data_IF_145323545892
#
_entry.id   IF_145323545892
#
_cell.length_a   1.000
_cell.length_b   1.000
_cell.length_c   1.000
_cell.angle_alpha   90.00
_cell.angle_beta   90.00
_cell.angle_gamma   90.00
#
_symmetry.space_group_name_H-M   'P 1'
#
loop_
_entity.id
_entity.type
_entity.pdbx_description
1 polymer ?
#
# COMPACT_ATOMS: atom_id res chain seq x y z
N UNK A 1 -3.96 -9.38 26.75
CA UNK A 1 -4.72 -9.53 25.32
C UNK A 1 -3.60 -8.58 24.39
N UNK A 2 -2.91 -9.13 23.63
CA UNK A 2 -2.35 -8.97 22.44
C UNK A 2 -2.15 -7.30 21.97
N UNK A 3 -3.90 -6.85 22.23
CA UNK A 3 -3.96 -5.60 21.74
C UNK A 3 -4.00 -4.49 22.69
N UNK A 4 -3.92 -4.93 23.79
CA UNK A 4 -3.94 -4.11 24.85
C UNK A 4 -1.93 -3.07 24.93
N UNK A 5 -1.37 -3.06 24.39
CA UNK A 5 -0.19 -2.91 24.19
C UNK A 5 -0.09 -1.71 23.17
N UNK A 6 -1.44 -1.38 22.00
CA UNK A 6 -1.26 -1.13 21.31
C UNK A 6 -2.25 0.42 20.88
N UNK A 7 -3.20 0.12 22.14
CA UNK A 7 -3.93 1.81 22.71
C UNK A 7 -3.36 2.65 22.55
N UNK A 8 -2.18 2.78 23.05
CA UNK A 8 -1.39 4.69 23.64
C UNK A 8 -0.83 4.85 22.33
N UNK A 9 -0.83 3.87 21.06
CA UNK A 9 0.07 4.49 19.65
C UNK A 9 -0.96 4.89 19.15
N UNK A 10 -2.59 5.07 19.08
CA UNK A 10 -3.42 5.85 18.16
C UNK A 10 -3.47 7.19 18.62
N UNK A 11 -3.25 7.47 20.01
CA UNK A 11 -3.10 8.98 20.48
C UNK A 11 -1.52 9.43 20.45
N UNK A 12 -0.82 8.93 20.14
CA UNK A 12 0.98 9.38 19.95
C UNK A 12 0.70 10.02 18.39
N UNK A 13 -0.03 10.04 17.26
CA UNK A 13 -0.07 10.69 16.85
C UNK A 13 -0.61 11.82 16.43
N UNK A 14 -1.42 12.54 17.43
CA UNK A 14 -1.05 13.85 17.31
C UNK A 14 -0.22 15.09 17.45
N UNK A 15 0.96 14.61 18.27
CA UNK A 15 2.31 15.39 18.21
C UNK A 15 3.29 15.93 17.49
N UNK A 16 2.81 16.00 16.05
CA UNK A 16 3.12 16.62 14.72
C UNK A 16 2.31 17.89 14.26
N UNK A 17 3.22 19.25 14.96
CA UNK A 17 2.29 20.12 14.63
C UNK A 17 2.45 20.19 12.90
N UNK A 18 1.53 21.58 12.64
CA UNK A 18 1.38 21.35 10.71
C UNK A 18 2.93 22.07 10.58
N UNK A 19 3.82 21.47 9.43
CA UNK A 19 4.98 22.04 8.95
C UNK A 19 4.38 22.61 7.57
N UNK A 20 4.87 23.45 7.16
CA UNK A 20 4.42 24.21 5.98
C UNK A 20 5.55 22.90 4.68
N UNK A 21 4.75 22.29 3.90
CA UNK A 21 5.47 21.73 3.04
C UNK A 21 6.60 21.74 2.41
N UNK A 22 7.66 20.82 2.31
CA UNK A 22 8.67 21.15 1.78
C UNK A 22 8.97 19.79 1.42
N UNK A 23 8.14 18.60 0.25
CA UNK A 23 7.93 17.90 -0.07
C UNK A 23 9.33 17.55 -0.90
N UNK A 24 9.51 18.24 -1.90
CA UNK A 24 10.34 18.82 -2.49
C UNK A 24 12.19 18.75 -1.89
N UNK A 25 11.84 18.56 -0.64
CA UNK A 25 13.26 18.04 0.06
C UNK A 25 13.46 17.19 1.39
N UNK A 26 12.51 16.00 0.73
CA UNK A 26 12.30 15.03 1.54
C UNK A 26 13.18 13.73 0.46
N UNK A 27 13.95 12.71 1.33
CA UNK A 27 14.48 11.35 0.65
C UNK A 27 14.37 10.39 1.15
N UNK A 28 14.33 9.37 0.63
CA UNK A 28 14.53 8.36 1.48
C UNK A 28 12.96 7.56 2.25
N UNK A 29 12.12 8.57 1.62
CA UNK A 29 10.59 8.81 2.48
C UNK A 29 9.71 7.60 1.90
N UNK A 30 8.48 7.51 2.13
CA UNK A 30 7.80 6.46 1.65
C UNK A 30 6.34 7.08 1.05
N UNK A 31 6.23 7.01 -0.45
CA UNK A 31 4.73 8.02 -0.78
C UNK A 31 3.73 7.01 -0.63
N UNK A 32 2.76 7.38 0.32
CA UNK A 32 1.41 6.14 0.00
C UNK A 32 -0.11 7.05 -1.10
N UNK A 33 -0.10 6.20 -2.00
CA UNK A 33 -1.14 6.61 -2.85
C UNK A 33 -2.73 6.69 -2.56
N UNK A 34 -3.55 7.18 -2.14
CA UNK A 34 -4.36 6.74 -1.20
C UNK A 34 -4.43 6.76 0.15
N UNK A 35 -4.87 7.57 0.88
CA UNK A 35 -4.85 7.06 2.38
C UNK A 35 -6.46 6.58 2.78
N UNK A 36 -7.08 5.70 2.35
CA UNK A 36 -8.01 4.99 3.02
C UNK A 36 -7.98 3.72 3.92
N UNK A 37 -8.75 2.94 3.93
CA UNK A 37 -8.52 2.18 4.97
C UNK A 37 -7.11 1.06 4.48
N UNK A 38 -6.82 0.70 3.50
CA UNK A 38 -5.73 0.14 3.33
C UNK A 38 -4.48 1.34 3.43
N UNK A 39 -4.65 2.55 3.09
CA UNK A 39 -3.52 3.43 3.15
C UNK A 39 -2.89 3.83 4.55
N UNK A 40 -3.88 3.86 5.46
CA UNK A 40 -4.54 4.15 6.53
C UNK A 40 -3.23 3.08 7.99
N UNK A 41 -3.48 2.06 7.31
CA UNK A 41 -3.13 1.04 8.10
C UNK A 41 -1.27 1.06 7.45
N UNK A 42 -0.74 1.24 6.77
CA UNK A 42 0.38 1.41 6.23
C UNK A 42 1.04 3.00 6.51
N UNK A 43 0.42 3.74 6.69
CA UNK A 43 0.75 5.17 7.54
C UNK A 43 0.72 4.79 8.91
N UNK A 44 -0.19 4.12 9.47
CA UNK A 44 -0.08 3.92 11.11
C UNK A 44 1.40 3.21 11.39
N UNK A 45 1.84 2.07 10.39
CA UNK A 45 3.04 1.40 10.82
C UNK A 45 4.40 2.35 10.98
N UNK A 46 4.14 2.86 9.85
CA UNK A 46 5.51 4.00 9.31
C UNK A 46 5.48 4.47 10.65
N UNK A 47 4.01 5.42 11.10
CA UNK A 47 4.45 6.84 11.71
C UNK A 47 5.07 5.81 13.30
N UNK A 48 4.74 4.44 13.70
CA UNK A 48 5.30 3.91 14.71
C UNK A 48 6.84 3.40 14.42
N UNK A 49 7.08 3.58 13.68
CA UNK A 49 8.80 2.84 13.02
C UNK A 49 9.28 4.23 12.62
N UNK A 50 8.93 5.65 12.78
CA UNK A 50 9.36 6.76 12.76
C UNK A 50 10.33 6.64 11.40
N UNK A 51 9.46 5.96 10.56
CA UNK A 51 9.51 6.61 9.14
C UNK A 51 8.86 7.44 8.33
N UNK A 52 9.52 8.42 7.83
CA UNK A 52 9.32 9.06 6.98
C UNK A 52 8.27 9.14 5.62
N UNK A 53 7.34 9.58 5.54
CA UNK A 53 6.02 9.36 4.64
C UNK A 53 5.41 10.51 4.15
N UNK A 54 4.81 10.35 2.70
CA UNK A 54 4.24 11.54 2.16
C UNK A 54 2.97 10.56 1.81
N UNK A 55 1.67 11.66 1.87
CA UNK A 55 0.53 11.28 0.96
C UNK A 55 -0.35 11.83 0.41
N UNK A 56 -0.47 11.01 -0.89
CA UNK A 56 -1.43 11.90 -1.90
C UNK A 56 -2.64 10.98 -1.57
N UNK A 57 -3.38 12.49 -1.44
CA UNK A 57 -5.14 12.17 -1.00
C UNK A 57 -6.40 12.62 -2.16
N UNK A 58 -6.84 12.18 -2.67
CA UNK A 58 -7.95 12.92 -3.47
C UNK A 58 -8.88 13.50 -3.36
N UNK A 59 -9.26 13.05 -1.81
CA UNK A 59 -10.71 13.49 -1.48
C UNK A 59 -10.30 14.63 -0.53
N UNK A 60 -10.60 16.03 -1.07
CA UNK A 60 -9.60 17.16 -0.56
C UNK A 60 -10.31 17.21 1.33
N UNK A 61 -11.50 17.05 1.74
CA UNK A 61 -12.06 16.83 2.64
C UNK A 61 -11.02 16.05 4.07
N UNK A 62 -10.78 14.89 3.21
CA UNK A 62 -10.11 14.15 3.69
C UNK A 62 -8.87 14.57 3.98
N UNK A 63 -7.94 15.33 2.65
CA UNK A 63 -6.65 15.70 3.04
C UNK A 63 -6.42 16.78 3.49
N UNK A 64 -7.51 17.53 3.93
CA UNK A 64 -7.56 19.15 5.01
C UNK A 64 -7.22 18.22 6.34
N UNK A 65 -8.42 16.52 6.57
CA UNK A 65 -8.19 16.75 8.35
C UNK A 65 -7.31 16.00 8.23
N UNK A 66 -6.38 15.19 7.35
CA UNK A 66 -5.15 14.20 7.32
C UNK A 66 -3.92 15.61 7.67
N UNK A 67 -3.78 16.45 6.89
CA UNK A 67 -2.78 17.89 7.22
C UNK A 67 -2.49 18.29 8.64
N UNK A 68 -4.10 18.59 9.03
CA UNK A 68 -4.47 19.61 10.06
C UNK A 68 -4.32 18.02 11.37
N UNK A 69 -4.00 17.06 10.96
CA UNK A 69 -3.55 16.20 12.31
C UNK A 69 -1.88 15.90 12.03
N UNK A 70 -1.35 16.64 11.22
CA UNK A 70 0.21 17.11 11.61
C UNK A 70 0.93 15.99 10.42
N UNK A 71 0.02 15.35 9.29
CA UNK A 71 0.47 14.47 8.34
C UNK A 71 1.06 15.31 7.05
N UNK A 72 1.75 14.82 6.42
CA UNK A 72 2.62 14.98 5.41
C UNK A 72 1.75 14.70 3.95
N UNK A 73 0.68 15.58 3.64
CA UNK A 73 -0.48 15.49 2.47
C UNK A 73 -0.44 16.62 1.45
N UNK A 74 -0.48 15.74 0.38
CA UNK A 74 -0.26 16.22 -0.82
C UNK A 74 -2.06 15.94 -1.68
N UNK A 75 -2.71 16.81 -1.43
CA UNK A 75 -3.67 17.25 -1.99
C UNK A 75 -3.94 16.91 -3.59
N UNK A 76 -4.33 15.79 -4.13
CA UNK A 76 -4.44 15.71 -5.67
C UNK A 76 -4.33 14.25 -5.85
N UNK A 77 -4.68 13.91 -7.74
CA UNK A 77 -5.15 12.55 -8.00
C UNK A 77 -3.23 11.79 -8.08
N UNK A 78 -3.38 10.97 -7.76
CA UNK A 78 -2.30 10.02 -7.73
C UNK A 78 -1.82 9.76 -9.19
N UNK A 79 -2.29 9.97 -9.76
CA UNK A 79 -2.68 9.33 -11.16
C UNK A 79 -1.64 10.49 -12.19
N UNK A 80 -1.31 11.40 -11.50
CA UNK A 80 -1.27 12.93 -12.04
C UNK A 80 0.46 12.46 -11.96
N UNK A 81 1.41 12.97 -13.60
CA UNK A 81 2.73 13.10 -13.12
C UNK A 81 3.25 13.99 -12.41
N UNK A 82 2.12 15.41 -12.68
CA UNK A 82 2.77 16.12 -11.52
C UNK A 82 2.73 16.32 -10.18
N UNK A 83 1.51 15.67 -9.66
CA UNK A 83 1.47 15.47 -8.36
C UNK A 83 2.44 14.37 -7.61
N UNK A 84 2.55 13.27 -8.59
CA UNK A 84 3.82 12.26 -8.43
C UNK A 84 5.10 12.96 -7.95
N UNK A 85 5.43 13.76 -8.88
CA UNK A 85 6.84 14.88 -8.68
C UNK A 85 6.71 15.44 -7.62
N UNK A 86 5.89 16.03 -7.61
CA UNK A 86 5.35 17.11 -5.70
C UNK A 86 5.86 16.21 -5.03
N UNK A 87 5.18 14.99 -5.05
CA UNK A 87 5.78 13.57 -3.64
C UNK A 87 7.33 13.03 -3.51
N UNK A 88 8.09 14.16 -4.59
CA UNK A 88 9.20 13.82 -4.51
C UNK A 88 9.84 12.30 -5.20
N UNK A 89 8.76 11.62 -5.42
CA UNK A 89 8.65 10.02 -6.15
C UNK A 89 10.18 9.46 -6.27
N UNK A 90 10.81 10.51 -6.97
CA UNK A 90 12.16 9.90 -7.65
C UNK A 90 13.06 9.76 -6.56
N UNK A 91 12.68 10.53 -5.56
CA UNK A 91 14.00 10.15 -4.53
C UNK A 91 13.38 9.55 -2.87
N UNK A 92 12.31 8.86 -3.23
CA UNK A 92 12.01 8.52 -2.31
C UNK A 92 12.31 6.67 -2.46
N UNK A 93 12.09 5.90 -1.12
CA UNK A 93 12.61 4.02 -1.01
C UNK A 93 11.79 3.44 -1.17
N UNK A 94 10.38 3.95 -1.80
CA UNK A 94 9.15 2.43 -1.98
C UNK A 94 8.06 3.98 -2.35
N UNK A 95 7.11 3.28 -3.21
CA UNK A 95 5.80 3.97 -3.44
C UNK A 95 4.71 2.78 -3.44
N UNK A 96 3.55 3.29 -2.05
CA UNK A 96 2.37 2.25 -1.76
C UNK A 96 1.43 2.61 -2.14
N UNK A 97 0.66 1.76 -3.14
CA UNK A 97 -0.43 2.30 -3.89
C UNK A 97 -1.50 1.60 -3.32
N UNK A 98 -2.78 2.35 -2.50
CA UNK A 98 -3.75 1.76 -1.90
C UNK A 98 -5.04 2.43 -2.61
N UNK A 99 -4.67 3.01 -3.81
CA UNK A 99 -6.05 3.84 -4.21
C UNK A 99 -7.01 2.26 -5.16
N UNK A 100 -8.07 3.08 -4.85
CA UNK A 100 -9.82 1.86 -4.92
C UNK A 100 -9.88 1.40 -6.19
N UNK A 101 -9.63 1.86 -7.60
CA UNK A 101 -9.67 1.63 -8.85
C UNK A 101 -8.40 1.47 -9.52
N UNK A 102 -8.41 0.20 -10.59
CA UNK A 102 -7.34 -0.16 -11.40
C UNK A 102 -7.08 1.02 -12.37
N UNK A 103 -7.90 1.67 -12.76
CA UNK A 103 -7.44 2.71 -13.78
C UNK A 103 -6.71 3.36 -13.46
N UNK A 104 -6.94 4.45 -11.78
CA UNK A 104 -5.85 5.29 -11.44
C UNK A 104 -4.81 4.54 -11.36
N UNK A 105 -5.03 3.13 -10.54
CA UNK A 105 -3.43 2.47 -10.06
C UNK A 105 -2.88 2.48 -11.07
N UNK A 106 -3.16 1.81 -12.36
CA UNK A 106 -2.33 1.43 -13.75
C UNK A 106 -1.56 2.47 -14.21
N UNK A 107 -2.27 3.69 -14.41
CA UNK A 107 -1.82 5.18 -14.70
C UNK A 107 -0.84 5.76 -13.60
N UNK A 108 -1.10 5.49 -12.53
CA UNK A 108 -0.02 6.17 -11.48
C UNK A 108 1.18 5.14 -11.42
N UNK A 109 0.75 4.07 -11.56
CA UNK A 109 2.60 3.08 -11.91
C UNK A 109 2.88 3.44 -13.38
N UNK A 110 1.79 3.75 -14.11
CA UNK A 110 3.41 3.72 -15.24
C UNK A 110 3.71 5.50 -15.42
N UNK A 111 2.97 6.15 -14.55
CA UNK A 111 3.41 7.44 -14.26
C UNK A 111 4.80 7.71 -13.69
N UNK A 112 4.33 6.81 -12.51
CA UNK A 112 5.71 6.56 -11.54
C UNK A 112 7.03 6.00 -12.26
N UNK A 113 7.02 4.85 -13.34
CA UNK A 113 7.82 4.29 -14.02
C UNK A 113 8.31 5.27 -15.09
N UNK A 114 7.90 6.19 -15.29
CA UNK A 114 8.35 7.00 -16.21
C UNK A 114 9.41 7.92 -15.70
N UNK A 115 8.43 8.45 -14.36
CA UNK A 115 9.70 9.14 -13.38
C UNK A 115 10.74 8.62 -12.61
N UNK A 116 10.35 7.68 -12.40
CA UNK A 116 11.20 6.87 -10.99
C UNK A 116 11.36 5.44 -11.72
N UNK A 117 12.33 4.60 -12.21
CA UNK A 117 12.02 3.08 -12.47
C UNK A 117 12.41 2.72 -12.27
N UNK A 118 13.68 2.89 -11.26
CA UNK A 118 14.15 1.98 -10.03
C UNK A 118 13.16 2.04 -8.67
N UNK A 119 12.39 2.59 -8.13
CA UNK A 119 11.82 2.95 -7.42
C UNK A 119 10.34 1.72 -7.02
N UNK A 120 10.80 0.62 -6.18
CA UNK A 120 9.59 -0.61 -5.69
C UNK A 120 8.29 0.08 -5.63
N UNK A 121 7.58 -0.96 -5.82
CA UNK A 121 6.20 -0.26 -5.58
C UNK A 121 5.49 -1.35 -4.86
N UNK A 122 4.62 -1.59 -3.98
CA UNK A 122 3.95 -2.16 -3.27
C UNK A 122 2.44 -1.94 -3.31
N UNK A 123 1.70 -2.82 -4.42
CA UNK A 123 0.65 -1.99 -5.13
C UNK A 123 -1.22 -2.70 -4.47
N UNK A 124 -1.93 -1.86 -4.27
CA UNK A 124 -3.26 -2.51 -3.94
C UNK A 124 -3.76 -3.01 -5.23
N UNK A 125 -3.95 -4.47 -5.33
CA UNK A 125 -4.97 -4.59 -6.57
C UNK A 125 -6.47 -4.79 -6.20
N UNK A 126 -7.28 -4.83 -6.94
CA UNK A 126 -8.76 -4.93 -6.65
C UNK A 126 -9.13 -6.14 -7.28
N UNK A 127 -8.61 -6.57 -8.15
CA UNK A 127 -8.49 -8.71 -8.57
C UNK A 127 -7.61 -9.04 -9.12
N UNK A 128 -7.63 -10.26 -8.99
CA UNK A 128 -6.63 -11.14 -10.14
C UNK A 128 -6.29 -10.69 -11.18
N UNK A 129 -7.20 -10.55 -12.28
CA UNK A 129 -7.25 -9.97 -13.24
C UNK A 129 -5.83 -9.29 -13.35
N UNK A 130 -6.19 -8.04 -12.58
CA UNK A 130 -5.28 -7.03 -12.77
C UNK A 130 -3.72 -7.11 -12.51
N UNK A 131 -3.70 -8.55 -11.76
CA UNK A 131 -2.07 -8.41 -11.52
C UNK A 131 -0.91 -9.10 -12.65
N UNK A 132 -1.51 -9.28 -13.43
CA UNK A 132 -0.94 -9.42 -15.19
C UNK A 132 -0.68 -8.22 -15.73
N UNK A 133 -1.74 -7.19 -15.32
CA UNK A 133 -0.97 -5.62 -16.37
C UNK A 133 0.09 -5.29 -14.73
N UNK A 134 -0.05 -5.33 -13.78
CA UNK A 134 0.42 -4.82 -12.92
C UNK A 134 2.28 -5.31 -12.69
N UNK A 135 1.91 -6.62 -13.18
CA UNK A 135 3.44 -7.38 -13.18
C UNK A 135 4.06 -6.74 -14.70
N UNK A 136 3.48 -6.14 -15.79
CA UNK A 136 3.92 -5.84 -17.13
C UNK A 136 4.65 -4.25 -16.81
N UNK A 137 3.97 -3.73 -15.97
CA UNK A 137 4.58 -2.42 -15.47
C UNK A 137 5.88 -2.68 -14.48
N UNK A 138 6.48 -3.68 -14.38
CA UNK A 138 7.16 -4.24 -13.43
C UNK A 138 7.24 -3.81 -11.70
N UNK A 139 5.82 -4.28 -11.62
CA UNK A 139 5.31 -4.33 -10.02
C UNK A 139 6.01 -6.01 -9.69
N UNK A 140 6.36 -5.92 -8.45
CA UNK A 140 6.97 -6.91 -8.38
C UNK A 140 6.00 -7.70 -6.79
N UNK A 141 5.39 -6.40 -6.18
CA UNK A 141 4.44 -6.68 -4.78
C UNK A 141 3.18 -6.22 -5.15
N UNK A 142 2.50 -7.72 -4.85
CA UNK A 142 1.05 -6.74 -5.06
C UNK A 142 0.39 -7.70 -4.36
N UNK A 143 -1.18 -6.89 -3.80
CA UNK A 143 -1.91 -7.48 -2.87
C UNK A 143 -3.61 -6.91 -2.96
N UNK A 144 -4.02 -8.01 -2.76
CA UNK A 144 -5.45 -8.25 -2.90
C UNK A 144 -6.17 -8.33 -1.87
N UNK A 145 -6.56 -6.98 -1.25
CA UNK A 145 -6.99 -7.06 0.24
C UNK A 145 -8.60 -7.69 0.33
N UNK A 146 -9.15 -7.86 -0.33
CA UNK A 146 -10.53 -8.87 -0.53
C UNK A 146 -9.98 -10.74 -0.55
N UNK A 147 -8.87 -10.63 -1.07
CA UNK A 147 -8.15 -12.00 -0.66
C UNK A 147 -7.74 -12.36 0.52
N UNK A 148 -7.13 -11.36 1.29
CA UNK A 148 -6.09 -11.30 2.29
C UNK A 148 -7.40 -11.61 3.30
N UNK A 149 -8.06 -10.62 3.73
CA UNK A 149 -9.28 -10.88 4.36
C UNK A 149 -10.18 -12.06 4.12
N UNK A 150 -10.45 -12.57 2.82
CA UNK A 150 -10.96 -13.82 2.71
C UNK A 150 -10.24 -14.95 3.31
N UNK A 151 -9.11 -15.27 3.53
CA UNK A 151 -8.07 -16.05 4.14
C UNK A 151 -8.41 -16.06 5.89
N UNK A 152 -8.25 -14.60 6.13
CA UNK A 152 -8.55 -14.75 7.61
C UNK A 152 -9.82 -14.83 7.89
N UNK A 153 -11.14 -14.36 7.02
CA UNK A 153 -12.44 -15.28 7.79
C UNK A 153 -12.48 -16.75 7.81
N UNK A 154 -11.80 -17.36 6.31
CA UNK A 154 -11.64 -18.61 6.37
C UNK A 154 -10.73 -19.29 7.81
N UNK A 155 -9.85 -18.65 7.85
CA UNK A 155 -9.21 -19.63 9.16
C UNK A 155 -9.48 -19.31 10.39
N UNK A 156 -10.47 -17.98 11.11
CA UNK A 156 -11.47 -17.76 11.90
C UNK A 156 -12.63 -18.82 11.84
N UNK A 157 -13.36 -19.17 10.72
CA UNK A 157 -14.43 -19.78 10.83
C UNK A 157 -13.76 -21.14 11.19
N UNK A 158 -12.82 -21.65 10.50
CA UNK A 158 -12.23 -23.41 11.36
C UNK A 158 -11.79 -23.31 12.74
N UNK A 159 -10.87 -21.97 13.52
CA UNK A 159 -11.04 -22.05 14.82
C UNK A 159 -12.13 -22.08 15.28
N UNK A 160 -13.42 -21.47 14.84
CA UNK A 160 -14.99 -20.99 15.61
C UNK A 160 -15.41 -22.58 15.39
N UNK A 161 -15.64 -23.51 14.10
CA UNK A 161 -15.53 -24.96 14.23
C UNK A 161 -14.49 -25.62 15.28
N UNK A 162 -13.99 -25.24 15.79
CA UNK A 162 -13.43 -26.51 16.54
C UNK A 162 -11.78 -27.14 16.08
N UNK A 163 -11.11 -26.71 14.83
CA UNK A 163 -10.31 -27.06 14.40
C UNK A 163 -9.02 -26.55 15.40
N UNK A 164 -7.93 -26.69 15.11
CA UNK A 164 -6.87 -26.46 16.10
C UNK A 164 -6.38 -24.86 14.91
N UNK A 165 -5.74 -23.86 16.00
CA UNK A 165 -5.46 -22.84 14.92
C UNK A 165 -4.17 -22.33 14.48
N UNK A 166 -3.37 -23.69 14.62
CA UNK A 166 -2.23 -23.81 13.97
C UNK A 166 -2.51 -24.64 12.66
N UNK A 167 -3.98 -26.01 12.61
CA UNK A 167 -4.07 -26.00 10.87
C UNK A 167 -5.02 -24.92 10.44
N UNK A 168 -5.67 -24.25 10.84
CA UNK A 168 -6.22 -23.02 10.55
C UNK A 168 -5.12 -22.29 9.49
N UNK A 169 -4.02 -21.71 10.19
CA UNK A 169 -3.00 -21.29 9.57
C UNK A 169 -2.34 -21.84 8.80
N UNK A 170 -2.31 -23.21 8.78
CA UNK A 170 -1.18 -24.17 7.68
C UNK A 170 -2.17 -23.76 6.42
N UNK A 171 -3.58 -24.18 6.16
CA UNK A 171 -4.35 -23.99 5.62
C UNK A 171 -4.20 -22.66 4.83
N UNK A 172 -4.55 -21.23 5.31
CA UNK A 172 -4.22 -19.88 5.19
C UNK A 172 -2.97 -20.32 4.47
N UNK A 173 -1.98 -20.24 5.01
CA UNK A 173 -0.69 -20.11 4.19
C UNK A 173 -0.58 -21.09 2.73
N UNK A 174 -0.89 -22.34 2.87
CA UNK A 174 -1.06 -22.93 1.33
C UNK A 174 -1.70 -23.25 0.52
N UNK A 175 -3.18 -21.67 0.92
CA UNK A 175 -3.71 -21.12 0.21
C UNK A 175 -3.08 -20.45 -0.44
N UNK A 176 -2.71 -19.50 0.12
CA UNK A 176 -1.81 -18.12 0.20
C UNK A 176 -1.01 -18.34 -1.07
N UNK A 177 -0.08 -19.41 -0.51
CA UNK A 177 1.12 -19.78 -1.52
C UNK A 177 0.72 -20.57 -3.01
N UNK A 178 -0.46 -21.25 -3.29
CA UNK A 178 -1.09 -21.72 -4.43
C UNK A 178 -1.63 -20.54 -4.79
N UNK A 179 -1.89 -19.07 -4.95
CA UNK A 179 -1.91 -17.98 -5.12
C UNK A 179 -1.69 -17.68 -6.17
N UNK A 180 -0.27 -17.06 -5.17
CA UNK A 180 0.49 -16.38 -5.37
C UNK A 180 1.94 -17.19 -6.35
N UNK A 181 1.84 -18.22 -6.24
CA UNK A 181 2.91 -19.06 -6.81
C UNK A 181 2.27 -19.01 -8.82
N UNK A 182 1.25 -20.20 -8.35
CA UNK A 182 0.82 -20.16 -9.65
C UNK A 182 0.60 -18.83 -10.81
N UNK A 183 0.66 -17.59 -10.19
CA UNK A 183 0.66 -16.23 -10.42
C UNK A 183 2.12 -15.86 -11.01
N UNK A 184 2.81 -15.78 -10.13
CA UNK A 184 4.43 -16.19 -10.42
C UNK A 184 4.94 -16.55 -11.46
N UNK A 185 4.50 -18.17 -11.86
CA UNK A 185 4.85 -19.01 -12.65
C UNK A 185 4.68 -18.26 -14.23
N UNK A 186 2.89 -17.81 -13.95
CA UNK A 186 2.69 -16.98 -15.35
C UNK A 186 3.50 -15.60 -15.93
N UNK A 187 4.36 -14.95 -14.43
CA UNK A 187 5.54 -13.59 -14.72
C UNK A 187 6.18 -14.63 -15.40
N UNK A 188 6.55 -15.90 -14.86
CA UNK A 188 7.85 -16.19 -15.81
C UNK A 188 7.95 -16.18 -17.00
N UNK A 189 6.80 -17.23 -18.04
CA UNK A 189 6.41 -17.22 -19.00
C UNK A 189 6.02 -16.00 -19.90
N UNK A 190 6.01 -14.95 -19.18
CA UNK A 190 5.46 -13.78 -20.22
C UNK A 190 6.73 -12.61 -20.45
N UNK A 191 7.73 -12.98 -19.46
CA UNK A 191 9.03 -11.90 -19.64
C UNK A 191 9.35 -13.12 -20.37
N UNK A 192 9.49 -12.97 -21.66
CA UNK A 192 10.11 -13.40 -22.74
C UNK A 192 12.05 -13.81 -22.68
N UNK A 193 12.58 -14.49 -23.49
CA UNK A 193 13.75 -14.68 -22.87
C UNK A 193 15.05 -13.54 -23.44
N UNK A 194 15.38 -13.19 -22.09
CA UNK A 194 16.66 -11.61 -22.54
C UNK A 194 17.42 -11.60 -23.79
#
# INVERSE_FOLDING_TARGET
>A
PFLARFGPIWKAIDRQGPLPAQFERMQGHVVILGYGRVGELTGHALSSLQRDFVIIEGDLPRARTLSRSGLNVIWGDAASEHVLSRANVDRATLVVSALPDENSTLLAINNLRRIAPAIPAVVRARARDELRELARLGVEEVVVPEYEGGLELMSQALIALGYPAEDAELYRLAIRDIHYDIESLIHHETAGPA
#
